data_IF_631804049892
#
_entry.id   IF_631804049892
#
_cell.length_a   1.000
_cell.length_b   1.000
_cell.length_c   1.000
_cell.angle_alpha   90.00
_cell.angle_beta   90.00
_cell.angle_gamma   90.00
#
_symmetry.space_group_name_H-M   'P 1'
#
loop_
_entity.id
_entity.type
_entity.pdbx_description
1 polymer ?
#
# COMPACT_ATOMS: atom_id res chain seq x y z
N UNK A 1 4.34 16.88 4.87
CA UNK A 1 3.80 15.54 4.01
C UNK A 1 3.09 14.72 4.93
N UNK A 2 2.18 14.30 4.45
CA UNK A 2 1.02 13.77 5.44
C UNK A 2 1.57 12.11 5.75
N UNK A 3 2.48 11.07 3.94
CA UNK A 3 3.52 10.45 4.70
C UNK A 3 4.84 10.46 5.14
N UNK A 4 5.29 10.06 6.06
CA UNK A 4 6.50 10.08 6.57
C UNK A 4 7.45 8.86 5.04
N UNK A 5 7.75 9.04 3.46
CA UNK A 5 8.17 8.36 2.84
C UNK A 5 10.30 7.52 2.59
N UNK A 6 10.47 6.91 2.70
CA UNK A 6 12.09 6.68 2.50
C UNK A 6 12.20 6.38 1.13
N UNK A 7 12.97 7.13 0.22
CA UNK A 7 13.36 6.67 -1.45
C UNK A 7 12.74 5.07 -1.72
N UNK A 8 13.37 4.22 -0.54
CA UNK A 8 12.88 3.08 -1.14
C UNK A 8 11.30 2.61 -1.26
N UNK A 9 11.04 3.11 -0.33
CA UNK A 9 9.29 2.97 0.16
C UNK A 9 8.50 3.78 -1.28
N UNK A 10 9.06 5.09 -1.41
CA UNK A 10 8.61 5.90 -2.99
C UNK A 10 8.91 4.94 -4.40
N UNK A 11 9.91 4.58 -4.90
CA UNK A 11 10.14 3.56 -5.58
C UNK A 11 9.30 2.55 -5.53
N UNK A 12 8.88 2.13 -4.39
CA UNK A 12 8.34 0.40 -4.45
C UNK A 12 7.06 0.77 -4.96
N UNK A 13 6.08 1.93 -4.18
CA UNK A 13 5.16 2.65 -4.60
C UNK A 13 4.73 3.00 -6.10
N UNK A 14 5.72 3.54 -6.71
CA UNK A 14 5.99 3.86 -7.90
C UNK A 14 5.63 2.49 -8.87
N UNK A 15 6.33 1.32 -8.64
CA UNK A 15 6.34 0.65 -9.29
C UNK A 15 5.39 -0.53 -9.20
N UNK A 16 4.69 -0.27 -7.71
CA UNK A 16 3.10 -1.02 -7.86
C UNK A 16 1.91 -0.29 -8.75
N UNK A 17 2.09 1.41 -8.25
CA UNK A 17 1.57 1.87 -9.05
C UNK A 17 1.58 1.71 -10.90
N UNK A 18 2.22 1.48 -11.53
CA UNK A 18 2.72 0.97 -12.41
C UNK A 18 2.53 -0.22 -13.10
N UNK A 19 2.76 -1.13 -12.09
CA UNK A 19 1.97 -2.37 -12.54
C UNK A 19 0.06 -2.43 -12.25
N UNK A 20 -0.09 -1.52 -11.78
CA UNK A 20 -1.57 -1.67 -11.77
C UNK A 20 -1.86 -2.34 -9.99
N UNK A 21 -1.07 -2.06 -9.07
CA UNK A 21 -1.61 -2.50 -7.92
C UNK A 21 -1.68 -1.03 -6.92
N UNK A 22 -2.82 -1.05 -6.58
CA UNK A 22 -3.73 0.65 -6.51
C UNK A 22 -3.96 0.65 -4.94
N UNK A 23 -3.83 -0.60 -4.22
CA UNK A 23 -3.86 -0.27 -2.62
C UNK A 23 -3.32 -1.48 -1.70
N UNK A 24 -2.61 -0.76 -0.72
CA UNK A 24 -1.95 -1.22 0.70
C UNK A 24 -2.82 -1.45 1.85
N UNK A 25 -2.60 -3.00 2.23
CA UNK A 25 -3.42 -3.36 3.40
C UNK A 25 -2.46 -4.39 4.01
N UNK A 26 -2.31 -3.97 5.18
CA UNK A 26 -1.81 -5.84 6.43
C UNK A 26 -3.06 -6.65 6.67
N UNK A 27 -2.71 -7.97 6.75
CA UNK A 27 -3.90 -8.70 7.36
C UNK A 27 -3.37 -8.75 8.61
N UNK A 28 -4.22 -9.58 9.19
CA UNK A 28 -4.42 -10.09 10.73
C UNK A 28 -3.14 -10.17 11.28
N UNK A 29 -1.71 -10.78 10.38
CA UNK A 29 -0.43 -11.11 10.78
C UNK A 29 0.00 -9.78 10.56
N UNK A 30 -0.11 -9.01 10.49
CA UNK A 30 0.26 -8.26 10.08
C UNK A 30 1.41 -7.83 8.89
N UNK A 31 1.19 -8.80 7.61
CA UNK A 31 1.87 -9.16 6.33
C UNK A 31 1.54 -8.26 5.46
N UNK A 32 2.00 -7.30 5.27
CA UNK A 32 1.84 -6.35 3.97
C UNK A 32 1.40 -7.23 2.46
N UNK A 33 0.67 -6.52 2.25
CA UNK A 33 0.18 -6.86 0.57
C UNK A 33 -0.85 -5.93 -0.41
N UNK A 34 -0.62 -5.96 -1.43
CA UNK A 34 -0.63 -5.17 -2.66
C UNK A 34 -1.72 -5.22 -3.43
N UNK A 35 -2.96 -4.93 -3.36
CA UNK A 35 -3.91 -5.34 -4.40
C UNK A 35 -3.98 -4.33 -5.72
N UNK A 36 -4.87 -4.99 -6.56
CA UNK A 36 -5.05 -4.18 -7.91
C UNK A 36 -6.21 -3.76 -7.40
N UNK A 37 -7.38 -4.14 -7.16
CA UNK A 37 -8.60 -3.50 -6.95
C UNK A 37 -8.68 -3.60 -5.69
N UNK A 38 -10.08 -2.69 -4.62
CA UNK A 38 -10.15 -2.41 -3.49
C UNK A 38 -10.73 -3.98 -2.98
N UNK A 39 -9.83 -4.55 -2.09
CA UNK A 39 -10.24 -5.90 -1.59
C UNK A 39 -11.56 -6.03 -0.72
N UNK A 40 -11.61 -6.78 -0.78
CA UNK A 40 -13.08 -7.18 0.57
C UNK A 40 -12.88 -7.54 2.03
N UNK A 41 -13.29 -7.08 2.51
CA UNK A 41 -13.33 -7.41 3.99
C UNK A 41 -14.26 -8.44 4.07
N UNK A 42 -13.83 -9.50 4.81
CA UNK A 42 -14.65 -10.57 5.42
C UNK A 42 -13.96 -11.42 6.53
N UNK A 43 -14.68 -11.70 7.97
CA UNK A 43 -13.92 -12.52 9.07
C UNK A 43 -12.97 -12.46 9.10
N UNK A 44 -12.74 -10.81 9.26
CA UNK A 44 -11.58 -10.51 9.78
C UNK A 44 -10.33 -10.98 8.80
N UNK A 45 -10.26 -10.73 7.63
CA UNK A 45 -9.59 -10.93 6.58
C UNK A 45 -9.94 -10.44 5.10
N UNK A 46 -8.97 -9.55 4.64
CA UNK A 46 -8.69 -8.75 3.66
C UNK A 46 -8.83 -9.82 2.64
N UNK A 47 -9.37 -9.83 1.30
CA UNK A 47 -9.62 -11.19 0.64
C UNK A 47 -9.64 -9.97 -0.98
N UNK A 48 -8.45 -10.30 -1.90
CA UNK A 48 -8.15 -10.05 -3.30
C UNK A 48 -9.73 -10.74 -3.83
N UNK A 49 -9.66 -9.35 -4.75
CA UNK A 49 -11.53 -9.47 -6.05
C UNK A 49 -10.45 -9.84 -7.05
N UNK A 50 -9.10 -9.59 -7.49
CA UNK A 50 -8.64 -9.77 -8.84
C UNK A 50 -6.98 -10.08 -8.14
N UNK A 51 -5.95 -9.65 -9.17
CA UNK A 51 -4.64 -9.75 -8.55
C UNK A 51 -4.30 -9.18 -7.42
N UNK A 52 -3.43 -9.77 -6.64
CA UNK A 52 -2.66 -8.93 -5.44
C UNK A 52 -1.21 -9.98 -5.49
N UNK A 53 -0.32 -8.95 -4.61
CA UNK A 53 0.90 -9.30 -4.58
C UNK A 53 1.28 -9.54 -2.44
N UNK A 54 1.81 -10.29 -2.56
CA UNK A 54 2.44 -10.38 -0.95
C UNK A 54 3.84 -9.78 -1.17
N UNK A 55 3.76 -8.92 -0.37
CA UNK A 55 4.82 -8.03 -0.06
C UNK A 55 5.41 -8.50 1.65
N UNK A 56 5.44 -9.82 2.29
CA UNK A 56 5.57 -9.69 3.04
C UNK A 56 7.45 -9.50 3.17
N UNK A 57 8.09 -9.65 2.25
CA UNK A 57 9.19 -9.07 2.77
C UNK A 57 9.65 -7.81 2.88
N UNK A 58 8.70 -6.71 2.85
CA UNK A 58 8.14 -5.65 3.39
C UNK A 58 7.82 -4.90 4.33
N UNK A 59 7.50 -6.31 5.38
CA UNK A 59 6.68 -5.67 6.55
C UNK A 59 7.23 -4.75 7.37
N UNK A 60 8.49 -4.56 7.51
CA UNK A 60 9.05 -3.47 8.38
C UNK A 60 9.01 -2.21 8.03
N UNK A 61 8.88 -1.87 6.72
CA UNK A 61 8.66 -0.54 5.84
C UNK A 61 7.38 -0.38 6.10
N UNK A 62 6.98 0.84 5.11
CA UNK A 62 5.60 1.42 5.58
C UNK A 62 4.84 1.32 6.39
N UNK A 63 5.24 1.81 7.64
CA UNK A 63 4.41 2.25 8.63
C UNK A 63 3.42 2.54 9.21
N UNK A 64 2.84 3.46 8.14
CA UNK A 64 1.95 4.20 7.93
C UNK A 64 0.57 2.80 7.59
N UNK A 65 0.57 1.98 6.66
CA UNK A 65 -0.07 1.17 6.39
C UNK A 65 -0.40 0.03 7.09
N UNK A 66 -1.70 0.48 8.02
CA UNK A 66 -2.43 -0.98 8.74
C UNK A 66 -3.24 -2.19 8.42
N UNK A 67 -3.89 -2.61 9.09
CA UNK A 67 -4.91 -3.73 8.79
C UNK A 67 -6.33 -3.36 8.65
N UNK A 68 -6.90 -1.93 9.45
CA UNK A 68 -8.16 -1.47 9.23
C UNK A 68 -8.49 -0.85 8.12
N UNK A 69 -8.20 -0.87 7.62
CA UNK A 69 -8.62 0.11 5.45
C UNK A 69 -7.23 -0.31 4.75
N UNK A 70 -7.42 -0.23 3.56
CA UNK A 70 -6.79 -0.15 2.72
C UNK A 70 -6.23 1.08 2.61
N UNK A 71 -4.99 1.33 1.86
CA UNK A 71 -4.81 2.61 1.27
C UNK A 71 -4.41 2.89 0.07
N UNK A 72 -4.99 3.66 -0.42
CA UNK A 72 -4.50 3.62 -2.50
C UNK A 72 -3.46 4.42 -2.53
N UNK A 73 -2.65 3.98 -3.32
CA UNK A 73 -1.10 3.79 -3.57
C UNK A 73 -1.34 5.31 -4.18
N UNK A 74 -1.83 5.88 -5.10
CA UNK A 74 -2.07 6.95 -5.51
C UNK A 74 -2.30 8.55 -4.50
N UNK A 75 -3.00 8.37 -3.61
CA UNK A 75 -2.91 8.90 -2.83
C UNK A 75 -1.88 9.16 -1.57
N UNK A 76 -1.16 8.38 -1.57
CA UNK A 76 0.37 8.29 -0.81
C UNK A 76 1.38 9.08 -1.78
N UNK A 77 1.18 8.74 -3.39
CA UNK A 77 2.26 9.34 -4.21
C UNK A 77 2.24 10.46 -4.74
N UNK A 78 0.56 11.25 -4.66
CA UNK A 78 -0.11 12.43 -4.88
C UNK A 78 0.92 13.47 -3.76
N UNK A 79 0.73 12.76 -2.56
CA UNK A 79 0.77 13.35 -1.11
C UNK A 79 2.64 13.87 -1.22
N UNK A 80 3.23 12.75 -1.80
CA UNK A 80 4.76 12.87 -2.02
C UNK A 80 5.19 13.89 -3.27
N UNK A 81 4.68 13.88 -4.04
CA UNK A 81 4.92 14.98 -5.00
C UNK A 81 4.38 16.32 -4.98
N UNK A 82 2.82 16.43 -4.10
CA UNK A 82 2.75 17.74 -3.77
C UNK A 82 3.75 18.35 -3.06
N UNK A 83 4.46 17.43 -2.04
CA UNK A 83 5.48 17.93 -1.00
C UNK A 83 6.63 18.71 -1.59
N UNK A 84 7.10 17.60 -2.23
CA UNK A 84 7.81 17.59 -3.69
C UNK A 84 8.42 18.98 -4.56
N UNK A 85 6.91 19.36 -4.77
CA UNK A 85 6.64 20.61 -5.34
C UNK A 85 6.66 22.04 -5.00
N UNK A 86 6.58 21.77 -3.77
CA UNK A 86 6.91 22.82 -2.83
C UNK A 86 8.82 23.45 -3.04
#
# INVERSE_FOLDING_TARGET
MKYNLSLLEFLILKQLYVDGFNYLVRDIDNNLCAYKDYPKFWNDTWIPISDWYDLEAFNNIFDFVGYEEPIAVKDVLSDYNCDEAD
#
